data_IF_425510273619
#
_entry.id   IF_425510273619
#
_cell.length_a   1.000
_cell.length_b   1.000
_cell.length_c   1.000
_cell.angle_alpha   90.00
_cell.angle_beta   90.00
_cell.angle_gamma   90.00
#
_symmetry.space_group_name_H-M   'P 1'
#
loop_
_entity.id
_entity.type
_entity.pdbx_description
1 polymer ?
#
# COMPACT_ATOMS: atom_id res chain seq x y z
N UNK A 1 -14.54 10.64 3.22
CA UNK A 1 -13.96 9.75 2.12
C UNK A 1 -12.85 9.25 2.78
N UNK A 2 -12.82 7.86 3.42
CA UNK A 2 -12.23 7.22 4.01
C UNK A 2 -10.49 7.24 2.74
N UNK A 3 -9.22 7.62 2.89
CA UNK A 3 -8.76 6.71 1.71
C UNK A 3 -8.13 5.50 1.80
N UNK A 4 -8.62 4.54 0.89
CA UNK A 4 -8.56 3.31 0.82
C UNK A 4 -7.08 2.76 0.46
N UNK A 5 -6.86 3.88 0.55
CA UNK A 5 -4.96 3.56 0.66
C UNK A 5 -4.15 3.79 1.93
N UNK A 6 -4.11 2.85 2.98
CA UNK A 6 -3.50 2.63 4.06
C UNK A 6 -2.06 3.33 4.05
N UNK A 7 -1.67 4.11 4.51
CA UNK A 7 0.20 4.73 4.37
C UNK A 7 0.79 3.45 4.81
N UNK A 8 2.36 2.83 4.54
CA UNK A 8 3.24 1.71 4.33
C UNK A 8 4.65 2.34 4.73
N UNK A 9 5.36 1.93 5.55
CA UNK A 9 6.51 2.01 5.56
C UNK A 9 7.28 3.29 5.98
N UNK A 10 6.29 3.80 7.12
CA UNK A 10 6.34 5.15 7.48
C UNK A 10 6.47 6.25 6.24
N UNK A 11 4.91 6.44 6.04
CA UNK A 11 3.95 7.43 5.15
C UNK A 11 5.27 7.20 3.67
N UNK A 12 5.96 6.62 3.65
CA UNK A 12 6.80 6.70 2.18
C UNK A 12 6.35 5.30 1.05
N UNK A 13 4.80 5.06 1.50
CA UNK A 13 4.28 4.20 -0.03
C UNK A 13 3.23 4.24 0.67
N UNK A 14 2.38 3.60 -0.08
CA UNK A 14 0.73 3.09 -0.36
C UNK A 14 0.58 1.92 -0.61
N UNK A 15 -0.62 1.25 0.38
CA UNK A 15 -1.30 0.08 0.70
C UNK A 15 -1.94 0.18 -0.30
N UNK A 16 -2.12 -1.04 -1.28
CA UNK A 16 -3.08 -0.97 -2.71
C UNK A 16 -3.32 -2.35 -2.67
N UNK A 17 -4.46 -2.30 -2.98
CA UNK A 17 -4.66 -3.57 -4.13
C UNK A 17 -3.40 -4.65 -5.31
N UNK A 18 -2.91 -3.21 -5.72
CA UNK A 18 -2.31 -3.57 -7.20
C UNK A 18 -1.37 -2.33 -7.18
N UNK A 19 -0.09 -2.52 -7.15
CA UNK A 19 0.98 -1.34 -7.05
C UNK A 19 0.84 -1.17 -8.36
N UNK A 20 1.41 0.37 -9.00
CA UNK A 20 1.06 0.57 -10.31
C UNK A 20 2.30 0.13 -10.72
N UNK A 21 2.71 0.04 -12.59
CA UNK A 21 3.70 -0.86 -13.17
C UNK A 21 5.02 -0.18 -12.53
N UNK A 22 4.81 0.88 -12.03
CA UNK A 22 6.52 2.01 -11.88
C UNK A 22 6.41 2.04 -10.21
N UNK A 23 5.56 1.28 -9.38
CA UNK A 23 5.90 0.86 -8.01
C UNK A 23 6.63 -0.12 -7.93
N UNK A 24 7.87 -0.28 -6.46
CA UNK A 24 8.54 -1.59 -6.21
C UNK A 24 7.41 -1.98 -5.38
N UNK A 25 7.18 -3.27 -5.87
CA UNK A 25 6.18 -4.10 -4.03
C UNK A 25 7.49 -4.23 -3.25
N UNK A 26 7.09 -4.09 -1.84
CA UNK A 26 7.97 -3.93 -1.05
C UNK A 26 7.42 -5.14 0.29
N UNK A 27 5.89 -5.57 0.47
CA UNK A 27 5.77 -6.20 0.89
C UNK A 27 3.86 -6.28 0.96
N UNK A 28 3.46 -7.03 2.41
CA UNK A 28 1.98 -6.66 2.19
C UNK A 28 1.96 -5.55 3.84
N UNK A 29 1.02 -4.98 3.38
CA UNK A 29 0.24 -3.80 4.69
C UNK A 29 -0.46 -4.36 5.79
N UNK A 30 -0.04 -3.98 7.20
CA UNK A 30 -0.57 -4.70 8.21
C UNK A 30 -2.16 -5.22 8.58
N UNK A 31 -2.65 -4.65 7.48
CA UNK A 31 -3.96 -5.29 7.50
C UNK A 31 -4.47 -6.38 6.67
N UNK A 32 -3.55 -6.99 5.83
CA UNK A 32 -3.38 -8.16 4.85
C UNK A 32 -4.01 -8.11 3.92
N UNK A 33 -5.39 -7.56 3.67
CA UNK A 33 -5.87 -6.88 2.24
C UNK A 33 -5.74 -5.92 1.72
N UNK A 34 -4.44 -5.08 1.57
CA UNK A 34 -3.78 -4.68 0.84
C UNK A 34 -2.04 -4.90 0.70
N UNK A 35 -2.04 -4.92 -0.18
CA UNK A 35 -0.56 -5.46 -0.73
C UNK A 35 0.49 -3.92 -1.03
#
# INVERSE_FOLDING_TARGET
GRPDTQQCRSNRGHCRRLCFHMERWEGSCSSGRLR
#
